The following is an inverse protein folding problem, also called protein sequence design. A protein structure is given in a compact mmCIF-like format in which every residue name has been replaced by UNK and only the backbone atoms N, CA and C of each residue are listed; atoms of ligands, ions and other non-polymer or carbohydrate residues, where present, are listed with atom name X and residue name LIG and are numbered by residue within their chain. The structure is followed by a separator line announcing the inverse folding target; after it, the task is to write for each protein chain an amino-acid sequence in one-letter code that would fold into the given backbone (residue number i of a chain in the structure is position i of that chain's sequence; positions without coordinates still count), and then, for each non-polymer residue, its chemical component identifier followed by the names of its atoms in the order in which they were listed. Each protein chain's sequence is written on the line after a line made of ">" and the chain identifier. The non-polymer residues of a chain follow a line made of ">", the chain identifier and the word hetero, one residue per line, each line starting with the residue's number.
data_IF_547978524735
#
_entry.id   IF_547978524735
#
_cell.length_a   1.000
_cell.length_b   1.000
_cell.length_c   1.000
_cell.angle_alpha   90.00
_cell.angle_beta   90.00
_cell.angle_gamma   90.00
#
_symmetry.space_group_name_H-M   'P 1'
#
loop_
_entity.id
_entity.type
_entity.pdbx_description
1 polymer ?
#
# COMPACT_ATOMS: atom_id res chain seq x y z
N UNK A 1 -26.54 4.07 53.73
CA UNK A 1 -25.24 3.45 53.74
C UNK A 1 -25.70 2.31 52.24
N UNK A 2 -27.12 1.85 51.80
CA UNK A 2 -27.45 1.62 50.78
C UNK A 2 -27.36 1.90 49.33
N UNK A 3 -27.99 3.33 49.44
CA UNK A 3 -27.71 4.63 48.17
C UNK A 3 -26.48 4.71 47.99
N UNK A 4 -25.63 4.75 49.00
CA UNK A 4 -24.22 5.15 48.51
C UNK A 4 -23.28 3.67 47.88
N UNK A 5 -23.88 2.40 48.28
CA UNK A 5 -23.26 0.76 47.91
C UNK A 5 -23.83 0.84 46.31
N UNK A 6 -24.68 1.17 45.88
CA UNK A 6 -25.49 1.34 44.69
C UNK A 6 -24.81 2.41 43.30
N UNK A 7 -24.49 3.26 43.94
CA UNK A 7 -23.84 4.20 43.31
C UNK A 7 -22.61 3.60 42.90
N UNK A 8 -21.95 3.50 43.65
CA UNK A 8 -20.32 2.79 44.08
C UNK A 8 -20.37 1.93 42.57
N UNK A 9 -21.33 0.77 42.74
CA UNK A 9 -21.92 -0.38 41.92
C UNK A 9 -21.92 0.20 40.51
N UNK A 10 -22.66 1.27 40.45
CA UNK A 10 -22.89 1.49 38.75
C UNK A 10 -21.69 2.42 38.05
N UNK A 11 -20.79 3.17 39.14
CA UNK A 11 -19.61 3.58 38.69
C UNK A 11 -18.54 2.51 38.07
N UNK A 12 -18.77 1.37 38.52
CA UNK A 12 -18.17 0.22 38.97
C UNK A 12 -18.38 -0.18 37.04
N UNK A 13 -19.91 -0.52 37.07
CA UNK A 13 -20.17 -0.99 35.75
C UNK A 13 -20.08 -0.09 34.27
N UNK A 14 -19.74 1.24 34.80
CA UNK A 14 -19.63 2.02 33.78
C UNK A 14 -17.96 2.02 33.70
N UNK A 15 -17.41 1.99 34.17
CA UNK A 15 -16.12 1.63 34.19
C UNK A 15 -15.36 0.44 33.40
N UNK A 16 -16.11 -0.65 33.81
CA UNK A 16 -15.84 -2.14 33.33
C UNK A 16 -16.36 -1.84 31.31
N UNK A 17 -17.95 -0.81 31.05
CA UNK A 17 -17.78 -1.07 30.07
C UNK A 17 -17.55 -0.38 29.16
N UNK A 18 -16.43 1.00 29.71
CA UNK A 18 -15.79 1.81 28.79
C UNK A 18 -14.54 0.82 28.29
N UNK A 19 -14.01 0.13 29.42
CA UNK A 19 -12.52 -0.94 29.47
C UNK A 19 -12.84 -2.16 28.38
N UNK A 20 -13.91 -2.50 28.59
CA UNK A 20 -14.42 -3.87 27.36
C UNK A 20 -14.93 -2.89 25.97
N UNK A 21 -15.04 -2.02 25.91
CA UNK A 21 -15.57 -1.44 24.27
C UNK A 21 -14.42 -0.55 24.20
N UNK A 22 -13.18 -0.29 24.66
CA UNK A 22 -12.08 0.49 23.83
C UNK A 22 -10.70 -0.80 23.16
N UNK A 23 -11.46 -2.05 22.81
CA UNK A 23 -10.13 -2.87 21.80
C UNK A 23 -10.99 -3.59 20.98
N UNK A 24 -11.80 -2.94 20.34
CA UNK A 24 -12.26 -3.70 19.12
C UNK A 24 -12.41 -2.37 18.13
N UNK A 25 -11.94 -1.61 17.71
CA UNK A 25 -12.04 -1.05 16.51
C UNK A 25 -10.91 -2.47 15.91
N UNK A 26 -11.67 -3.16 14.78
CA UNK A 26 -10.95 -3.69 13.80
C UNK A 26 -9.94 -2.74 13.19
N UNK A 27 -8.50 -3.09 13.44
CA UNK A 27 -7.64 -2.05 12.27
C UNK A 27 -7.97 -2.06 10.80
N UNK A 28 -8.89 -1.09 10.68
CA UNK A 28 -8.99 -1.14 9.16
C UNK A 28 -7.95 -1.33 8.25
N UNK A 29 -7.54 -2.21 7.67
CA UNK A 29 -6.79 -3.13 6.57
C UNK A 29 -7.01 -2.06 5.62
N UNK A 30 -5.44 -1.17 5.34
CA UNK A 30 -6.07 0.04 4.18
C UNK A 30 -5.91 -1.14 2.76
N UNK A 31 -7.28 -0.69 2.07
CA UNK A 31 -7.01 -1.19 0.86
C UNK A 31 -5.60 -0.47 0.28
N UNK A 32 -5.10 -1.39 -0.21
CA UNK A 32 -3.56 -1.68 -0.96
C UNK A 32 -4.00 -1.83 -2.66
N UNK A 33 -4.36 -1.10 -3.48
CA UNK A 33 -3.71 -1.26 -5.16
C UNK A 33 -2.28 -1.29 -5.22
N UNK A 34 -2.00 -2.17 -6.00
CA UNK A 34 -0.77 -2.41 -7.00
C UNK A 34 -0.71 -2.55 -8.46
N UNK A 35 0.15 -2.43 -8.70
CA UNK A 35 0.61 -2.01 -10.26
C UNK A 35 1.89 -1.89 -10.75
N UNK A 36 2.36 -2.70 -12.01
CA UNK A 36 3.66 -2.80 -12.45
C UNK A 36 3.75 -2.41 -13.98
N UNK A 37 5.00 -1.70 -13.75
CA UNK A 37 4.96 -1.16 -15.50
C UNK A 37 5.53 -2.57 -16.42
N UNK A 38 5.13 -2.15 -17.41
CA UNK A 38 4.62 -3.82 -18.48
C UNK A 38 6.31 -4.01 -19.12
N UNK A 39 7.18 -4.44 -18.09
CA UNK A 39 8.82 -4.45 -18.85
C UNK A 39 9.57 -5.43 -18.05
N UNK A 40 10.19 -6.04 -18.57
CA UNK A 40 11.23 -7.26 -17.74
C UNK A 40 11.84 -7.40 -16.73
N UNK A 41 11.80 -6.16 -16.08
CA UNK A 41 12.31 -5.26 -15.18
C UNK A 41 10.83 -5.65 -13.87
N UNK A 42 9.99 -6.04 -14.02
CA UNK A 42 8.83 -6.37 -12.91
C UNK A 42 8.72 -7.58 -13.48
N UNK A 43 9.43 -8.59 -13.98
CA UNK A 43 9.42 -9.85 -13.81
C UNK A 43 9.44 -10.61 -12.71
N UNK A 44 10.04 -10.09 -11.58
CA UNK A 44 9.94 -10.63 -10.11
C UNK A 44 8.26 -10.34 -9.31
N UNK A 45 7.60 -8.97 -9.61
CA UNK A 45 6.74 -8.89 -9.38
C UNK A 45 5.64 -10.19 -9.46
N UNK A 46 5.60 -10.48 -10.90
CA UNK A 46 4.65 -11.57 -11.57
C UNK A 46 5.09 -12.78 -11.06
N UNK A 47 6.20 -13.45 -10.66
CA UNK A 47 6.87 -14.35 -10.03
C UNK A 47 5.63 -14.78 -8.84
N UNK A 48 6.14 -13.59 -7.85
CA UNK A 48 5.61 -13.15 -6.66
C UNK A 48 4.10 -13.08 -6.68
N UNK A 49 3.36 -12.92 -7.57
CA UNK A 49 2.15 -13.14 -7.63
C UNK A 49 1.85 -14.38 -7.90
N UNK A 50 2.15 -14.84 -8.58
CA UNK A 50 2.03 -16.32 -9.06
C UNK A 50 2.32 -17.04 -8.45
N UNK A 51 3.26 -17.10 -7.09
CA UNK A 51 3.76 -18.01 -6.18
C UNK A 51 3.04 -17.91 -5.05
N UNK A 52 1.91 -16.75 -5.31
CA UNK A 52 1.32 -16.27 -3.95
C UNK A 52 2.12 -15.54 -2.26
N UNK A 53 3.48 -15.09 -2.90
CA UNK A 53 4.22 -14.96 -1.98
C UNK A 53 3.45 -13.25 -0.95
N UNK A 54 3.03 -12.54 -2.00
CA UNK A 54 2.07 -11.44 -1.07
C UNK A 54 1.33 -11.89 -0.14
N UNK A 55 0.57 -12.52 -0.32
CA UNK A 55 -0.40 -13.23 0.50
C UNK A 55 0.05 -14.01 1.76
N UNK A 56 1.28 -14.86 1.25
CA UNK A 56 2.44 -15.24 2.38
C UNK A 56 2.74 -14.15 3.52
N UNK A 57 3.37 -13.24 3.00
CA UNK A 57 3.28 -12.03 3.66
C UNK A 57 1.69 -11.17 4.70
N UNK A 58 0.69 -11.74 4.14
CA UNK A 58 -0.33 -10.64 4.37
C UNK A 58 -0.58 -9.56 3.52
N UNK A 59 0.18 -9.22 2.71
CA UNK A 59 -0.43 -8.37 1.41
C UNK A 59 -1.65 -9.06 0.78
N UNK A 60 -3.04 -7.91 0.91
CA UNK A 60 -4.21 -8.44 0.14
C UNK A 60 -4.52 -7.44 -0.79
N UNK A 61 -3.54 -7.43 -2.18
CA UNK A 61 -3.79 -6.37 -2.82
C UNK A 61 -5.76 -6.67 -3.41
N UNK A 62 -6.01 -5.54 -3.50
CA UNK A 62 -7.25 -5.11 -3.97
C UNK A 62 -7.30 -4.35 -5.50
N UNK A 63 -6.56 -4.71 -6.33
CA UNK A 63 -6.16 -4.57 -7.71
C UNK A 63 -4.44 -5.09 -7.92
N UNK A 64 -4.07 -5.60 -9.43
CA UNK A 64 -2.62 -5.99 -9.86
C UNK A 64 -2.69 -5.15 -11.12
N UNK A 65 -2.11 -4.38 -11.44
CA UNK A 65 -2.88 -3.50 -12.89
C UNK A 65 -1.60 -3.72 -13.55
N UNK A 66 -1.53 -3.54 -14.57
CA UNK A 66 -0.19 -3.25 -15.73
C UNK A 66 -0.40 -2.02 -16.59
N UNK A 67 0.31 -1.51 -16.83
CA UNK A 67 0.44 -0.54 -17.43
C UNK A 67 1.64 -0.50 -18.56
N UNK A 68 1.12 0.28 -19.90
CA UNK A 68 2.12 -0.30 -20.57
C UNK A 68 3.44 0.89 -20.36
N UNK A 69 3.11 1.77 -19.88
CA UNK A 69 4.18 2.87 -19.88
C UNK A 69 4.81 3.29 -18.70
N UNK A 70 5.90 3.73 -18.11
CA UNK A 70 5.99 4.36 -16.26
C UNK A 70 5.32 5.69 -16.20
N UNK A 71 5.02 6.74 -17.05
CA UNK A 71 4.25 7.75 -16.99
C UNK A 71 2.62 7.63 -16.80
N UNK A 72 1.94 6.23 -17.53
CA UNK A 72 0.88 6.00 -16.92
C UNK A 72 0.61 5.67 -16.08
N UNK A 73 1.69 4.92 -15.47
CA UNK A 73 1.43 4.15 -14.00
C UNK A 73 1.62 4.95 -13.20
N UNK A 74 2.89 6.58 -13.22
CA UNK A 74 2.84 7.29 -12.59
C UNK A 74 1.94 8.46 -12.57
N UNK A 75 1.01 8.68 -13.50
CA UNK A 75 -0.41 8.91 -13.08
C UNK A 75 -1.40 8.22 -12.21
N UNK A 76 -1.19 6.83 -12.56
CA UNK A 76 -1.96 6.36 -11.58
C UNK A 76 -1.59 6.24 -10.19
N UNK A 77 -0.72 6.12 -10.16
CA UNK A 77 0.19 6.94 -8.57
C UNK A 77 -0.55 8.33 -8.05
N UNK A 78 -0.63 9.28 -9.00
CA UNK A 78 -0.97 10.54 -8.69
C UNK A 78 -2.32 10.74 -8.40
N UNK A 79 -3.17 10.00 -9.21
CA UNK A 79 -4.34 9.87 -8.92
C UNK A 79 -4.76 9.21 -7.71
N UNK A 80 -4.31 8.37 -7.04
CA UNK A 80 -4.66 7.64 -5.77
C UNK A 80 -5.47 6.86 -6.55
N UNK A 81 -5.29 5.97 -7.82
CA UNK A 81 -5.86 4.87 -8.32
C UNK A 81 -4.97 3.36 -7.74
N UNK A 82 -4.02 3.89 -7.38
CA UNK A 82 -3.00 2.93 -7.03
C UNK A 82 -2.21 3.25 -5.42
N UNK A 83 -1.67 2.46 -4.86
CA UNK A 83 -0.69 2.64 -3.58
C UNK A 83 0.71 2.50 -3.99
N UNK A 84 1.07 1.74 -4.33
CA UNK A 84 2.42 0.90 -5.02
C UNK A 84 2.49 0.70 -5.87
N UNK A 85 3.74 0.90 -6.24
CA UNK A 85 3.98 0.00 -7.74
C UNK A 85 5.29 -0.12 -8.02
N UNK A 86 5.27 -1.23 -8.77
CA UNK A 86 6.64 -1.47 -9.56
C UNK A 86 6.61 -0.59 -10.81
N UNK A 87 7.88 0.50 -10.66
CA UNK A 87 8.31 1.35 -11.87
C UNK A 87 9.66 1.58 -12.07
N UNK A 88 9.96 2.01 -13.46
CA UNK A 88 11.09 2.44 -13.84
C UNK A 88 11.56 3.79 -12.52
N UNK A 89 13.06 3.57 -12.55
CA UNK A 89 13.19 4.95 -11.57
C UNK A 89 12.94 6.57 -12.27
N UNK A 90 13.04 6.10 -13.95
CA UNK A 90 13.35 7.64 -14.47
C UNK A 90 11.46 8.23 -14.54
N UNK A 91 10.22 7.18 -14.73
CA UNK A 91 9.13 7.99 -14.58
C UNK A 91 8.91 8.56 -12.92
N UNK A 92 9.30 8.15 -11.90
CA UNK A 92 9.28 8.32 -10.79
C UNK A 92 9.50 9.50 -10.46
N UNK A 93 11.34 9.67 -10.61
CA UNK A 93 11.92 11.28 -10.96
C UNK A 93 11.02 12.18 -11.55
N UNK A 94 10.53 11.57 -12.91
CA UNK A 94 10.38 13.21 -13.47
C UNK A 94 8.69 13.75 -13.00
N UNK A 95 7.67 12.42 -12.15
CA UNK A 95 6.70 12.99 -11.65
C UNK A 95 6.68 13.29 -10.26
N UNK A 96 7.38 13.31 -9.69
CA UNK A 96 7.94 13.76 -8.08
C UNK A 96 8.88 15.15 -8.76
N UNK A 97 9.70 15.57 -9.84
CA UNK A 97 10.65 16.54 -9.46
C UNK A 97 9.47 17.91 -10.80
N UNK A 98 8.70 17.15 -11.91
CA UNK A 98 8.31 18.19 -12.58
C UNK A 98 6.45 18.34 -11.72
N UNK A 99 5.61 17.48 -11.51
CA UNK A 99 4.59 17.51 -11.39
C UNK A 99 3.89 17.08 -9.68
N UNK A 100 5.23 17.48 -8.91
CA UNK A 100 5.46 17.39 -7.60
C UNK A 100 4.37 16.50 -7.15
N UNK A 101 4.28 15.09 -7.74
CA UNK A 101 3.76 13.97 -6.94
C UNK A 101 4.07 13.63 -5.88
N UNK A 102 3.55 13.45 -4.65
CA UNK A 102 4.31 13.52 -3.10
C UNK A 102 4.56 11.86 -3.17
N UNK A 103 5.45 11.25 -4.07
CA UNK A 103 5.88 10.00 -4.21
C UNK A 103 7.12 9.62 -3.44
N UNK A 104 7.31 8.26 -2.90
CA UNK A 104 8.81 7.62 -2.44
C UNK A 104 8.97 6.53 -2.75
N UNK A 105 10.14 6.61 -3.19
CA UNK A 105 10.96 5.44 -3.75
C UNK A 105 11.04 4.54 -2.17
N UNK A 106 10.81 3.27 -2.03
CA UNK A 106 11.04 2.46 -0.84
C UNK A 106 12.58 1.52 -1.24
N UNK A 107 12.37 1.14 -2.42
CA UNK A 107 13.34 -0.05 -2.16
C UNK A 107 13.71 0.24 -4.16
N UNK A 108 14.82 -0.29 -4.24
CA UNK A 108 15.73 -0.56 -5.53
C UNK A 108 16.06 -1.90 -5.75
N UNK A 109 15.20 -2.63 -7.21
CA UNK A 109 14.72 -3.69 -7.13
C UNK A 109 15.61 -4.61 -7.72
N UNK A 110 16.73 -4.02 -9.21
CA UNK A 110 17.41 -4.31 -9.89
C UNK A 110 19.16 -3.13 -9.40
N UNK A 111 20.19 -3.90 -9.56
CA UNK A 111 21.60 -2.79 -9.85
C UNK A 111 22.13 -2.24 -10.82
N UNK A 112 21.58 -3.29 -12.14
CA UNK A 112 22.32 -2.76 -13.34
C UNK A 112 20.76 -1.99 -14.30
N UNK A 113 21.30 -0.89 -15.06
CA UNK A 113 20.68 0.00 -15.77
C UNK A 113 20.15 -0.97 -16.89
N UNK A 114 19.29 -0.46 -17.66
CA UNK A 114 19.02 -0.78 -19.21
C UNK A 114 19.35 -0.16 -20.10
N UNK A 115 19.57 -0.89 -21.60
CA UNK A 115 20.05 -0.38 -22.58
C UNK A 115 19.10 0.29 -23.83
N UNK A 116 19.62 1.38 -24.07
CA UNK A 116 18.28 1.71 -25.43
C UNK A 116 18.99 0.84 -26.85
N UNK A 117 18.18 0.43 -26.99
CA UNK A 117 18.41 -0.43 -28.74
C UNK A 117 17.36 0.71 -29.39
N UNK A 118 18.26 0.89 -31.01
CA UNK A 118 17.93 1.75 -31.98
C UNK A 118 17.69 0.82 -32.82
N UNK A 119 16.48 0.36 -33.39
CA UNK A 119 16.16 -0.01 -35.04
C UNK A 119 16.63 0.99 -36.24
N UNK A 120 17.78 0.74 -36.81
CA UNK A 120 17.48 1.21 -37.65
C UNK A 120 17.09 1.00 -39.18
#
# INVERSE_FOLDING_TARGET
>A
MKKLSILLVIILLVFISIFIAGECVPEEKASIGMAVEFMDHAACAYISQDKGWFEEEGLNFTSYESYVTGMALASALARGDIQVAYMCLIPAINVYANAKVPIKIVAGTHKYGYGLVVNR
#
